data_IF_472169909062
#
_entry.id   IF_472169909062
#
_cell.length_a   1.000
_cell.length_b   1.000
_cell.length_c   1.000
_cell.angle_alpha   90.00
_cell.angle_beta   90.00
_cell.angle_gamma   90.00
#
_symmetry.space_group_name_H-M   'P 1'
#
loop_
_entity.id
_entity.type
_entity.pdbx_description
1 polymer ?
#
# COMPACT_ATOMS: atom_id res chain seq x y z
N UNK A 1 11.67 39.23 47.05
CA UNK A 1 12.90 39.26 48.03
C UNK A 1 13.74 37.51 47.96
N UNK A 2 15.17 37.77 47.99
CA UNK A 2 15.54 36.24 48.26
C UNK A 2 15.54 34.97 47.10
N UNK A 3 17.03 34.51 46.80
CA UNK A 3 17.97 34.20 46.94
C UNK A 3 18.99 33.85 46.40
N UNK A 4 20.25 34.46 46.42
CA UNK A 4 21.64 33.58 45.20
C UNK A 4 21.40 32.00 45.37
N UNK A 5 21.86 31.71 44.53
CA UNK A 5 22.75 29.91 44.35
C UNK A 5 23.62 30.22 42.87
N UNK A 6 24.68 30.20 43.45
CA UNK A 6 26.11 30.01 43.16
C UNK A 6 26.57 29.11 41.60
N UNK A 7 27.21 29.88 40.58
CA UNK A 7 27.65 29.02 39.47
C UNK A 7 28.82 28.06 39.93
N UNK A 8 29.19 26.87 39.19
CA UNK A 8 29.69 25.50 39.22
C UNK A 8 29.81 25.35 38.09
N UNK A 9 31.28 25.80 37.32
CA UNK A 9 31.73 25.23 35.83
C UNK A 9 31.85 23.69 36.26
N UNK A 10 31.51 22.59 35.41
CA UNK A 10 31.83 21.48 35.51
C UNK A 10 32.11 21.36 33.81
N UNK A 11 33.55 21.48 33.38
CA UNK A 11 33.70 20.83 32.21
C UNK A 11 33.86 19.10 31.54
N UNK A 12 32.71 18.84 31.34
CA UNK A 12 33.31 17.28 30.61
C UNK A 12 33.67 17.62 29.50
N UNK A 13 34.83 16.62 29.36
CA UNK A 13 35.52 16.72 28.02
C UNK A 13 35.08 15.63 27.31
N UNK A 14 34.35 15.47 25.82
CA UNK A 14 33.97 14.57 24.95
C UNK A 14 35.38 13.54 24.30
N UNK A 15 35.83 12.36 24.75
CA UNK A 15 36.07 11.51 23.97
C UNK A 15 35.66 11.17 22.65
N UNK A 16 36.61 11.43 22.17
CA UNK A 16 36.12 10.86 20.42
C UNK A 16 37.55 9.70 20.48
N UNK A 17 37.17 8.71 19.75
CA UNK A 17 38.05 7.68 19.23
C UNK A 17 37.56 7.77 17.44
N UNK A 18 39.35 7.89 17.51
CA UNK A 18 39.76 8.12 15.99
C UNK A 18 40.08 7.12 15.61
N UNK A 19 39.95 6.65 14.23
CA UNK A 19 40.78 5.37 13.56
C UNK A 19 41.89 5.98 13.16
N UNK A 20 42.90 4.88 13.31
CA UNK A 20 44.81 5.39 12.84
C UNK A 20 44.85 4.38 11.25
N UNK A 21 45.35 4.98 10.53
CA UNK A 21 45.99 4.53 9.45
C UNK A 21 47.20 3.62 9.28
N UNK A 22 47.24 2.66 8.80
CA UNK A 22 48.22 1.58 8.52
C UNK A 22 48.83 1.90 6.92
N UNK A 23 50.05 2.76 7.19
CA UNK A 23 50.66 2.56 5.88
C UNK A 23 52.04 1.44 6.01
N UNK A 24 52.23 0.81 5.03
CA UNK A 24 53.67 0.54 4.66
C UNK A 24 53.58 0.17 3.55
N UNK A 25 55.01 0.96 3.05
CA UNK A 25 55.52 0.87 1.94
C UNK A 25 56.69 0.00 1.74
N UNK A 26 57.22 -0.93 0.93
CA UNK A 26 58.17 -0.94 -0.39
C UNK A 26 58.12 -2.33 -0.90
N UNK A 27 58.35 -2.13 -2.46
CA UNK A 27 58.75 -3.45 -3.25
C UNK A 27 60.72 -2.92 -3.51
N UNK A 28 61.82 -3.46 -4.50
CA UNK A 28 61.50 -4.37 -5.47
C UNK A 28 62.09 -5.50 -5.89
N UNK A 29 61.73 -6.17 -6.99
CA UNK A 29 62.36 -5.62 -8.19
C UNK A 29 61.51 -6.24 -9.38
N UNK A 30 61.17 -6.12 -10.55
CA UNK A 30 61.10 -6.87 -11.91
C UNK A 30 62.59 -7.35 -12.82
N UNK A 31 62.11 -8.28 -13.72
CA UNK A 31 61.91 -7.19 -14.66
C UNK A 31 61.00 -7.72 -16.07
N UNK A 32 60.74 -7.16 -16.72
CA UNK A 32 60.87 -7.07 -18.66
C UNK A 32 59.53 -7.91 -19.23
N UNK A 33 58.23 -7.54 -19.44
CA UNK A 33 57.86 -6.87 -21.10
C UNK A 33 57.54 -7.94 -21.85
N UNK A 34 56.13 -7.55 -21.97
CA UNK A 34 55.54 -7.57 -23.40
C UNK A 34 54.81 -6.53 -23.84
N UNK A 35 55.02 -5.66 -24.50
CA UNK A 35 54.46 -4.71 -25.62
C UNK A 35 53.02 -5.54 -26.24
N UNK A 36 52.04 -5.33 -26.51
CA UNK A 36 51.02 -5.32 -27.47
C UNK A 36 49.67 -4.59 -27.28
N UNK A 37 49.84 -3.22 -28.36
CA UNK A 37 49.14 -2.71 -29.27
C UNK A 37 47.58 -2.31 -28.17
N UNK A 38 47.78 -0.99 -27.86
CA UNK A 38 46.04 -0.43 -27.77
C UNK A 38 45.80 -0.10 -29.11
N UNK A 39 44.37 -0.64 -29.26
CA UNK A 39 43.36 -0.56 -29.93
C UNK A 39 42.45 -0.22 -29.30
N UNK A 40 41.70 1.17 -29.46
CA UNK A 40 40.42 2.32 -28.97
C UNK A 40 39.36 1.56 -29.78
N UNK A 41 38.00 0.84 -29.01
CA UNK A 41 36.95 -0.05 -29.27
C UNK A 41 36.26 1.71 -29.97
N UNK A 42 35.92 1.46 -30.90
CA UNK A 42 34.86 2.27 -31.81
C UNK A 42 33.25 2.17 -30.98
N UNK A 43 32.86 3.37 -30.44
CA UNK A 43 31.89 3.67 -29.84
C UNK A 43 30.52 2.61 -30.40
N UNK A 44 30.18 1.36 -29.63
CA UNK A 44 29.25 0.37 -29.96
C UNK A 44 27.98 1.27 -29.80
N UNK A 45 27.00 1.16 -30.95
CA UNK A 45 25.71 1.85 -30.68
C UNK A 45 24.77 1.31 -29.23
N UNK A 46 24.29 2.56 -28.48
CA UNK A 46 23.39 2.13 -27.54
C UNK A 46 22.21 1.10 -27.92
N UNK A 47 21.61 -0.06 -27.07
CA UNK A 47 20.80 -0.38 -27.76
C UNK A 47 19.15 0.68 -28.05
N UNK A 48 18.68 0.55 -28.44
CA UNK A 48 17.09 1.05 -28.78
C UNK A 48 16.47 0.58 -27.63
N UNK A 49 15.83 1.76 -26.84
CA UNK A 49 15.19 1.40 -25.76
C UNK A 49 13.69 0.98 -26.73
N UNK A 50 13.29 0.14 -26.27
CA UNK A 50 11.77 -0.55 -26.86
C UNK A 50 10.86 0.15 -26.23
N UNK A 51 9.63 0.98 -26.99
CA UNK A 51 8.95 1.87 -26.46
C UNK A 51 8.06 0.64 -25.48
N UNK A 52 8.17 0.94 -24.28
CA UNK A 52 6.84 0.94 -23.37
C UNK A 52 5.38 0.50 -24.19
N UNK A 53 4.76 -0.16 -24.40
CA UNK A 53 3.70 -0.53 -25.00
C UNK A 53 2.67 -0.58 -23.67
N UNK A 54 2.21 0.84 -23.17
CA UNK A 54 1.00 0.57 -22.23
C UNK A 54 0.65 1.81 -22.23
N UNK A 55 -1.00 2.16 -22.28
CA UNK A 55 -1.89 2.68 -22.45
C UNK A 55 -1.55 3.79 -21.35
N UNK A 56 -1.22 4.95 -21.80
CA UNK A 56 -0.34 6.05 -21.14
C UNK A 56 -1.17 6.80 -19.94
N UNK A 57 -2.62 6.89 -20.10
CA UNK A 57 -3.47 7.26 -18.97
C UNK A 57 -4.95 6.05 -18.81
N UNK A 58 -5.27 6.49 -17.65
CA UNK A 58 -6.74 6.46 -17.02
C UNK A 58 -7.84 5.64 -18.23
N UNK A 59 -9.10 5.36 -18.01
CA UNK A 59 -10.42 4.80 -18.78
C UNK A 59 -10.93 5.84 -19.48
N UNK A 60 -10.39 7.25 -19.22
CA UNK A 60 -11.24 8.38 -19.29
C UNK A 60 -9.93 9.46 -19.91
N UNK A 61 -10.72 10.32 -20.64
CA UNK A 61 -9.97 11.22 -21.51
C UNK A 61 -9.51 12.09 -20.45
N UNK A 62 -8.16 11.84 -20.70
CA UNK A 62 -7.06 13.12 -19.39
C UNK A 62 -7.69 14.65 -19.66
N UNK A 63 -7.76 14.84 -21.29
CA UNK A 63 -7.84 16.33 -21.87
C UNK A 63 -9.47 16.74 -21.44
N UNK A 64 -10.51 16.23 -20.92
CA UNK A 64 -11.65 16.22 -19.88
C UNK A 64 -11.69 16.26 -18.49
N UNK A 65 -10.68 15.96 -18.18
CA UNK A 65 -10.70 16.10 -16.59
C UNK A 65 -11.20 17.22 -15.88
N UNK A 66 -12.09 16.82 -14.88
CA UNK A 66 -12.72 18.07 -14.32
C UNK A 66 -12.56 18.38 -13.34
N UNK A 67 -12.49 17.00 -12.34
CA UNK A 67 -12.04 17.39 -10.92
C UNK A 67 -10.65 17.21 -10.88
N UNK A 68 -10.35 17.48 -9.43
CA UNK A 68 -8.85 17.55 -8.92
C UNK A 68 -8.34 15.69 -8.63
N UNK A 69 -9.16 15.11 -8.43
CA UNK A 69 -8.57 13.69 -8.03
C UNK A 69 -8.75 13.17 -9.78
N UNK A 70 -9.37 13.79 -10.92
CA UNK A 70 -8.96 13.07 -12.03
C UNK A 70 -8.06 13.66 -12.69
N UNK A 71 -7.16 14.76 -12.61
CA UNK A 71 -6.23 15.33 -12.76
C UNK A 71 -5.32 14.45 -12.28
N UNK A 72 -5.38 14.21 -11.15
CA UNK A 72 -4.16 13.36 -10.09
C UNK A 72 -4.10 12.00 -10.16
N UNK A 73 -5.22 11.29 -11.11
CA UNK A 73 -5.60 9.83 -11.56
C UNK A 73 -4.65 10.29 -13.13
N UNK A 74 -4.77 11.30 -13.24
CA UNK A 74 -4.04 11.36 -15.08
C UNK A 74 -2.56 11.36 -14.79
N UNK A 75 -2.08 12.04 -14.15
CA UNK A 75 -0.63 12.20 -13.80
C UNK A 75 0.25 11.16 -12.79
N UNK A 76 -0.89 10.13 -12.06
CA UNK A 76 -0.44 8.96 -11.68
C UNK A 76 -0.76 7.55 -12.05
N UNK A 77 0.38 6.91 -12.90
CA UNK A 77 0.74 5.90 -13.35
C UNK A 77 -0.49 4.55 -12.91
N UNK A 78 -0.17 4.63 -11.39
CA UNK A 78 -0.82 3.65 -10.66
C UNK A 78 -2.31 3.62 -10.45
N UNK A 79 -2.82 5.18 -10.21
CA UNK A 79 -4.15 5.59 -10.25
C UNK A 79 -4.69 5.01 -11.17
N UNK A 80 -3.92 5.31 -12.63
CA UNK A 80 -4.72 5.30 -13.90
C UNK A 80 -4.52 3.59 -14.11
N UNK A 81 -3.88 2.68 -13.87
CA UNK A 81 -3.84 1.31 -13.65
C UNK A 81 -5.32 0.84 -13.00
N UNK A 82 -5.43 1.49 -11.82
CA UNK A 82 -6.86 0.91 -10.93
C UNK A 82 -7.92 1.36 -11.41
N UNK A 83 -8.12 2.87 -12.48
CA UNK A 83 -9.08 3.31 -12.59
C UNK A 83 -9.62 2.16 -13.88
N UNK A 84 -8.42 2.06 -14.78
CA UNK A 84 -8.74 0.80 -15.71
C UNK A 84 -9.72 -0.39 -15.56
N UNK A 85 -8.99 -0.92 -14.85
CA UNK A 85 -9.52 -2.23 -14.10
C UNK A 85 -10.88 -1.98 -13.50
N UNK A 86 -11.07 -0.85 -12.58
CA UNK A 86 -12.34 -0.90 -12.10
C UNK A 86 -13.46 -0.43 -13.31
N UNK A 87 -13.08 -0.15 -14.29
CA UNK A 87 -14.04 0.56 -15.86
C UNK A 87 -14.65 -0.91 -16.04
N UNK A 88 -13.27 -1.97 -15.97
CA UNK A 88 -13.39 -3.23 -16.20
C UNK A 88 -14.72 -4.50 -15.59
N UNK A 89 -14.49 -3.76 -14.23
CA UNK A 89 -15.19 -4.89 -13.69
C UNK A 89 -16.67 -4.29 -13.80
N UNK A 90 -16.77 -2.57 -12.99
CA UNK A 90 -17.80 -2.13 -13.24
C UNK A 90 -18.62 -2.35 -15.10
N UNK A 91 -17.82 -2.43 -15.81
CA UNK A 91 -18.60 -3.10 -17.43
C UNK A 91 -19.02 -4.45 -17.33
N UNK A 92 -18.17 -5.50 -16.44
CA UNK A 92 -18.85 -6.88 -16.01
C UNK A 92 -19.72 -6.72 -15.43
N UNK A 93 -19.90 -5.99 -14.37
CA UNK A 93 -21.47 -5.92 -13.65
C UNK A 93 -22.52 -4.97 -14.18
N UNK A 94 -22.27 -4.20 -15.06
CA UNK A 94 -23.30 -4.11 -15.77
C UNK A 94 -24.06 -4.98 -16.32
N UNK A 95 -23.24 -5.96 -16.75
CA UNK A 95 -24.12 -7.47 -18.06
C UNK A 95 -24.33 -8.08 -17.06
N UNK A 96 -24.34 -8.41 -15.50
CA UNK A 96 -24.22 -9.30 -14.56
C UNK A 96 -26.02 -9.35 -14.50
N UNK A 97 -26.81 -10.43 -14.07
CA UNK A 97 -28.19 -10.31 -13.69
C UNK A 97 -28.05 -9.33 -12.47
N UNK A 98 -29.18 -8.47 -12.10
CA UNK A 98 -28.68 -7.42 -11.02
C UNK A 98 -29.84 -7.08 -10.48
N UNK A 99 -30.16 -7.30 -9.17
CA UNK A 99 -31.20 -6.52 -8.80
C UNK A 99 -31.15 -5.38 -8.18
N UNK A 100 -29.89 -4.80 -8.28
CA UNK A 100 -29.23 -3.35 -7.89
C UNK A 100 -28.60 -2.64 -8.86
N UNK A 101 -29.14 -1.06 -8.90
CA UNK A 101 -28.86 -0.03 -9.54
C UNK A 101 -27.49 0.32 -9.35
N UNK A 102 -26.01 -0.99 -10.13
CA UNK A 102 -24.91 -0.86 -9.95
C UNK A 102 -24.56 0.56 -10.73
N UNK A 103 -25.16 1.51 -11.46
CA UNK A 103 -24.48 2.50 -12.37
C UNK A 103 -25.10 4.01 -11.12
N UNK A 104 -26.25 3.89 -10.06
CA UNK A 104 -26.53 4.44 -8.96
C UNK A 104 -25.24 4.66 -8.02
N UNK A 105 -24.82 3.67 -7.71
CA UNK A 105 -23.88 3.32 -6.69
C UNK A 105 -22.36 3.81 -7.03
N UNK A 106 -22.12 3.40 -8.32
CA UNK A 106 -21.08 4.16 -9.29
C UNK A 106 -20.77 5.75 -9.18
N UNK A 107 -22.23 6.51 -9.29
CA UNK A 107 -22.07 7.89 -9.25
C UNK A 107 -21.98 8.35 -7.67
N UNK A 108 -22.77 7.41 -7.42
CA UNK A 108 -22.57 7.75 -5.48
C UNK A 108 -20.93 7.84 -5.21
N UNK A 109 -20.26 6.29 -5.55
CA UNK A 109 -18.81 6.48 -5.57
C UNK A 109 -17.79 7.73 -5.98
N UNK A 110 -18.11 7.93 -7.49
CA UNK A 110 -17.56 9.34 -8.22
C UNK A 110 -17.22 10.36 -7.43
N UNK A 111 -18.94 10.90 -6.48
CA UNK A 111 -18.66 11.82 -6.10
C UNK A 111 -17.61 11.66 -4.73
N UNK A 112 -17.76 10.33 -4.29
CA UNK A 112 -16.88 10.22 -2.44
C UNK A 112 -15.30 9.56 -3.16
N UNK A 113 -14.93 9.38 -4.23
CA UNK A 113 -13.83 10.03 -4.97
C UNK A 113 -13.19 11.02 -5.50
N UNK A 114 -14.09 11.87 -5.46
CA UNK A 114 -14.08 13.47 -5.84
C UNK A 114 -13.69 13.92 -4.39
N UNK A 115 -13.99 13.78 -3.81
CA UNK A 115 -14.40 14.14 -2.13
C UNK A 115 -12.65 14.35 -1.36
N UNK A 116 -12.17 13.45 -2.09
CA UNK A 116 -10.56 12.61 -1.60
C UNK A 116 -9.87 14.46 -1.61
N UNK A 117 -10.11 15.44 -1.99
CA UNK A 117 -9.42 16.92 -2.09
C UNK A 117 -9.44 17.79 -0.88
N UNK A 118 -10.71 17.06 0.03
CA UNK A 118 -10.93 17.29 1.11
C UNK A 118 -9.76 16.82 2.81
N UNK A 119 -9.44 15.36 2.00
CA UNK A 119 -8.63 14.48 2.96
C UNK A 119 -7.30 14.99 3.26
N UNK A 120 -6.83 14.74 4.42
CA UNK A 120 -5.62 14.95 5.11
C UNK A 120 -4.50 14.60 3.99
N UNK A 121 -4.48 13.54 3.32
CA UNK A 121 -3.86 12.82 2.39
C UNK A 121 -4.60 12.65 1.27
N UNK A 122 -4.75 12.88 -0.23
CA UNK A 122 -5.26 13.11 -1.06
C UNK A 122 -5.45 12.06 -1.52
N UNK A 123 -4.10 11.71 -2.05
CA UNK A 123 -3.19 10.54 -2.47
C UNK A 123 -3.93 9.63 -2.58
N UNK A 124 -3.73 8.81 -0.67
CA UNK A 124 -3.88 7.76 -0.06
C UNK A 124 -5.51 7.67 -0.26
N UNK A 125 -6.24 8.87 0.13
CA UNK A 125 -7.81 8.65 -0.03
C UNK A 125 -8.35 8.26 -1.39
N UNK A 126 -7.60 8.51 -2.40
CA UNK A 126 -7.98 8.22 -4.14
C UNK A 126 -7.38 7.13 -4.13
N UNK A 127 -6.30 6.43 -3.13
CA UNK A 127 -5.48 4.95 -3.49
C UNK A 127 -6.96 4.10 -2.75
N UNK A 128 -7.34 4.32 -1.78
CA UNK A 128 -7.87 3.51 -0.69
C UNK A 128 -9.50 3.63 -1.69
N UNK A 129 -10.17 4.48 -1.95
CA UNK A 129 -10.99 4.46 -2.50
C UNK A 129 -11.39 4.11 -3.96
N UNK A 130 -10.11 3.77 -4.87
CA UNK A 130 -10.15 2.99 -6.03
C UNK A 130 -10.03 1.09 -5.45
N UNK A 131 -9.33 0.75 -4.65
CA UNK A 131 -9.76 -0.46 -4.09
C UNK A 131 -10.51 -0.96 -3.71
N UNK A 132 -11.03 -0.22 -2.64
CA UNK A 132 -12.51 -0.14 -2.17
C UNK A 132 -13.23 -0.94 -3.24
N UNK A 133 -13.56 0.16 -3.89
CA UNK A 133 -14.48 0.02 -5.13
C UNK A 133 -13.90 -1.46 -5.96
N UNK A 134 -13.07 -1.21 -6.48
CA UNK A 134 -12.50 -2.94 -6.82
C UNK A 134 -13.12 -4.33 -6.41
N UNK A 135 -13.14 -4.19 -4.59
CA UNK A 135 -13.21 -5.37 -4.32
C UNK A 135 -14.87 -5.15 -4.09
N UNK A 136 -15.63 -4.30 -3.65
CA UNK A 136 -16.65 -4.61 -4.16
C UNK A 136 -17.47 -4.77 -5.27
N UNK A 137 -17.13 -4.29 -6.19
CA UNK A 137 -17.63 -4.98 -7.60
C UNK A 137 -17.11 -6.39 -7.50
N UNK A 138 -15.69 -6.68 -7.51
CA UNK A 138 -15.59 -8.34 -7.18
C UNK A 138 -16.31 -9.19 -6.34
N UNK A 139 -16.56 -8.28 -5.47
CA UNK A 139 -17.25 -9.31 -4.22
C UNK A 139 -18.77 -9.96 -4.58
N UNK A 140 -19.52 -8.29 -5.33
CA UNK A 140 -20.77 -8.58 -6.10
C UNK A 140 -21.12 -9.37 -7.38
N UNK A 141 -19.17 -9.43 -7.79
CA UNK A 141 -19.74 -10.57 -9.27
C UNK A 141 -19.41 -11.56 -8.53
N UNK A 142 -18.89 -12.31 -7.74
CA UNK A 142 -18.90 -12.99 -7.30
C UNK A 142 -19.67 -14.36 -7.53
N UNK A 143 -19.48 -15.44 -8.32
CA UNK A 143 -20.14 -16.31 -8.87
C UNK A 143 -19.88 -17.46 -8.88
N UNK A 144 -18.97 -17.97 -7.97
CA UNK A 144 -18.35 -18.94 -7.20
C UNK A 144 -17.57 -19.00 -6.49
N UNK A 145 -16.72 -19.87 -5.66
CA UNK A 145 -16.25 -19.75 -3.63
C UNK A 145 -15.02 -18.47 -3.94
N UNK A 146 -15.23 -17.59 -3.59
CA UNK A 146 -13.83 -16.64 -3.55
C UNK A 146 -13.02 -17.08 -2.65
N UNK A 147 -11.77 -15.95 -2.26
CA UNK A 147 -10.65 -16.25 -1.63
C UNK A 147 -11.63 -16.85 -0.11
N UNK A 148 -11.03 -18.37 0.62
CA UNK A 148 -11.54 -18.42 1.28
C UNK A 148 -11.06 -17.54 2.85
N UNK A 149 -12.07 -17.85 3.65
CA UNK A 149 -12.63 -16.53 4.72
C UNK A 149 -12.23 -17.69 5.83
N UNK A 150 -10.84 -16.80 6.44
CA UNK A 150 -10.52 -17.42 8.21
C UNK A 150 -11.86 -16.73 8.76
N UNK A 151 -11.82 -17.98 9.62
CA UNK A 151 -13.11 -17.98 10.52
C UNK A 151 -12.28 -17.72 12.30
N UNK A 152 -12.86 -16.51 12.69
CA UNK A 152 -12.12 -16.81 14.09
C UNK A 152 -13.61 -16.68 15.24
N UNK A 153 -12.55 -17.24 16.38
CA UNK A 153 -13.53 -17.17 17.35
C UNK A 153 -13.27 -16.04 18.63
N UNK A 154 -13.92 -14.97 18.85
CA UNK A 154 -13.77 -14.25 19.67
C UNK A 154 -14.18 -13.65 21.13
N UNK A 155 -13.43 -13.44 22.31
CA UNK A 155 -13.71 -13.55 23.17
C UNK A 155 -15.59 -12.93 23.70
N UNK A 156 -15.52 -12.29 22.66
CA UNK A 156 -17.38 -11.92 22.42
C UNK A 156 -17.87 -12.89 21.71
N UNK A 157 -18.76 -14.08 21.54
CA UNK A 157 -19.28 -14.88 20.58
C UNK A 157 -20.71 -14.80 20.03
N UNK A 158 -21.35 -12.96 20.59
CA UNK A 158 -22.26 -12.47 19.54
C UNK A 158 -22.55 -12.33 18.11
N UNK A 159 -21.10 -12.14 17.56
CA UNK A 159 -21.16 -12.08 16.47
C UNK A 159 -19.98 -12.78 16.01
N UNK A 160 -20.23 -13.73 14.58
CA UNK A 160 -19.52 -14.29 14.19
C UNK A 160 -18.20 -13.39 13.40
N UNK A 161 -16.92 -13.32 13.19
CA UNK A 161 -15.50 -12.58 13.04
C UNK A 161 -15.34 -13.82 11.63
N UNK A 162 -15.71 -13.02 10.51
CA UNK A 162 -14.59 -13.98 9.25
C UNK A 162 -13.82 -12.89 8.36
N UNK A 163 -12.31 -13.31 8.13
CA UNK A 163 -11.89 -11.78 7.42
C UNK A 163 -11.33 -12.57 5.89
N UNK A 164 -11.54 -11.92 5.05
CA UNK A 164 -10.98 -12.86 3.35
C UNK A 164 -10.02 -11.84 2.94
N UNK A 165 -8.72 -12.45 2.76
CA UNK A 165 -7.18 -11.49 2.17
C UNK A 165 -7.26 -11.32 1.00
N UNK A 166 -7.19 -10.61 0.39
CA UNK A 166 -6.99 -9.57 -0.97
C UNK A 166 -5.67 -9.72 -0.93
N UNK A 167 -4.58 -10.55 -1.47
CA UNK A 167 -3.21 -10.68 -1.23
C UNK A 167 -2.67 -10.25 -2.62
N UNK A 168 -3.42 -9.92 -3.78
CA UNK A 168 -3.02 -9.32 -5.36
C UNK A 168 -3.02 -7.64 -5.36
N UNK A 169 -3.82 -7.08 -4.16
CA UNK A 169 -4.16 -6.08 -4.53
C UNK A 169 -2.58 -5.47 -3.65
N UNK A 170 -2.22 -4.66 -4.07
CA UNK A 170 -1.25 -3.38 -3.59
C UNK A 170 -1.84 -1.99 -3.22
N UNK A 171 -2.06 -1.24 -1.80
CA UNK A 171 -1.34 -2.83 -0.54
C UNK A 171 -2.52 -4.18 -0.02
N UNK A 172 -2.38 -4.52 0.20
CA UNK A 172 -3.31 -6.02 0.25
C UNK A 172 -4.23 -5.41 0.97
N UNK A 173 -5.38 -6.15 0.77
CA UNK A 173 -6.57 -5.36 1.30
C UNK A 173 -6.90 -6.66 2.18
N UNK A 174 -7.71 -6.48 3.66
CA UNK A 174 -8.45 -7.64 4.21
C UNK A 174 -10.08 -6.93 4.33
N UNK A 175 -11.00 -7.50 4.24
CA UNK A 175 -12.78 -7.34 4.07
C UNK A 175 -13.09 -8.50 5.31
N UNK A 176 -13.10 -7.17 6.20
CA UNK A 176 -13.17 -7.91 7.49
C UNK A 176 -15.18 -7.74 8.01
N UNK A 177 -15.61 -9.09 8.15
CA UNK A 177 -16.81 -9.38 8.71
C UNK A 177 -17.27 -9.61 10.08
N UNK A 178 -18.16 -9.11 10.90
CA UNK A 178 -18.61 -9.05 11.95
C UNK A 178 -19.91 -8.79 11.88
N UNK A 179 -20.73 -10.06 12.23
CA UNK A 179 -21.86 -10.39 12.13
C UNK A 179 -22.37 -10.14 10.68
N UNK A 180 -23.21 -8.66 10.74
CA UNK A 180 -23.61 -8.51 9.32
C UNK A 180 -22.66 -7.34 9.03
N UNK A 181 -22.16 -6.49 9.60
CA UNK A 181 -21.22 -5.48 9.65
C UNK A 181 -19.80 -5.48 8.56
N UNK A 182 -19.53 -5.37 7.73
CA UNK A 182 -18.63 -5.44 6.82
C UNK A 182 -17.63 -3.90 6.68
N UNK A 183 -16.35 -4.20 6.80
CA UNK A 183 -15.33 -2.98 6.65
C UNK A 183 -14.12 -3.51 5.61
N UNK A 184 -13.38 -2.48 4.61
CA UNK A 184 -12.91 -3.22 4.00
C UNK A 184 -11.24 -2.50 4.57
N UNK A 185 -10.09 -2.76 4.67
CA UNK A 185 -9.13 -2.48 5.29
C UNK A 185 -7.81 -2.56 4.74
N UNK A 186 -7.31 -2.26 4.79
CA UNK A 186 -5.56 -1.88 3.76
C UNK A 186 -4.39 -2.24 4.63
N UNK A 187 -3.56 -2.99 4.05
CA UNK A 187 -2.46 -3.79 5.04
C UNK A 187 -1.72 -2.29 5.32
N UNK A 188 -1.34 -2.46 6.60
CA UNK A 188 -0.07 -1.19 7.71
C UNK A 188 1.50 -1.34 7.77
N UNK A 189 1.75 -0.89 8.00
CA UNK A 189 3.12 -1.19 8.50
C UNK A 189 2.90 -2.16 9.96
N UNK A 190 3.53 -3.26 10.28
CA UNK A 190 3.63 -3.85 11.81
C UNK A 190 5.30 -4.30 11.63
N UNK A 191 5.57 -4.52 12.98
CA UNK A 191 6.61 -5.28 13.43
C UNK A 191 6.97 -6.84 13.27
N UNK A 192 5.73 -7.41 13.24
CA UNK A 192 5.55 -8.65 13.40
C UNK A 192 3.97 -8.87 13.12
N UNK A 193 3.20 -9.59 12.11
CA UNK A 193 2.17 -9.98 11.70
C UNK A 193 1.51 -9.43 10.64
N UNK A 194 0.14 -9.64 10.92
CA UNK A 194 0.04 -8.76 9.29
C UNK A 194 -1.58 -7.84 10.04
N UNK A 195 -1.09 -6.33 10.02
CA UNK A 195 -1.89 -5.35 10.24
C UNK A 195 -2.91 -5.04 9.27
N UNK A 196 -4.14 -4.56 9.56
CA UNK A 196 -4.61 -3.92 8.46
C UNK A 196 -5.53 -2.76 9.55
N UNK A 197 -5.40 -1.64 8.66
CA UNK A 197 -6.08 -0.60 9.21
C UNK A 197 -6.85 0.07 7.83
N UNK A 198 -8.02 1.16 8.91
CA UNK A 198 -8.71 2.15 8.05
C UNK A 198 -9.51 2.94 9.13
N UNK A 199 -10.01 4.01 8.61
CA UNK A 199 -10.87 4.85 10.01
C UNK A 199 -11.87 3.94 10.77
N UNK A 200 -11.79 4.10 11.70
CA UNK A 200 -12.21 3.49 13.02
C UNK A 200 -12.27 1.55 13.01
N UNK A 201 -11.61 1.12 12.14
CA UNK A 201 -10.56 0.07 11.69
C UNK A 201 -9.55 -0.52 12.05
N UNK A 202 -9.39 -1.58 12.87
CA UNK A 202 -7.89 -2.30 12.93
C UNK A 202 -8.11 -3.59 13.04
N UNK A 203 -7.06 -4.70 12.13
CA UNK A 203 -7.34 -6.28 12.15
C UNK A 203 -5.71 -6.17 12.53
N UNK A 204 -5.34 -6.57 13.59
CA UNK A 204 -3.96 -7.57 13.43
C UNK A 204 -4.15 -8.74 14.35
N UNK A 205 -3.36 -9.66 12.79
CA UNK A 205 -3.11 -11.55 13.15
C UNK A 205 -1.62 -11.58 13.31
N UNK A 206 -1.63 -12.89 14.53
CA UNK A 206 -0.59 -12.70 14.70
C UNK A 206 -0.26 -14.45 15.05
N UNK A 207 0.29 -15.59 14.29
CA UNK A 207 0.17 -17.33 14.44
C UNK A 207 -1.14 -17.61 15.02
N UNK A 208 -2.30 -16.91 14.33
CA UNK A 208 -3.35 -17.48 14.74
C UNK A 208 -4.56 -16.93 15.76
N UNK A 209 -3.76 -15.82 16.56
CA UNK A 209 -4.39 -14.92 17.21
C UNK A 209 -4.98 -13.68 16.61
N UNK A 210 -5.68 -12.75 17.11
CA UNK A 210 -6.21 -11.59 16.32
C UNK A 210 -6.80 -10.64 17.22
N UNK A 211 -6.10 -9.52 17.35
CA UNK A 211 -7.40 -8.16 17.41
C UNK A 211 -7.82 -7.63 16.63
N UNK A 212 -9.37 -7.18 17.12
CA UNK A 212 -9.96 -6.08 16.28
C UNK A 212 -10.47 -5.19 16.99
N UNK A 213 -10.40 -3.77 16.58
CA UNK A 213 -10.95 -2.51 16.60
C UNK A 213 -12.37 -2.32 15.63
N UNK A 214 -13.15 -2.28 15.94
CA UNK A 214 -14.69 -2.71 14.82
C UNK A 214 -15.63 -1.10 15.29
N UNK A 215 -15.00 0.38 14.48
CA UNK A 215 -16.20 1.29 14.94
C UNK A 215 -16.29 1.25 16.59
N UNK A 216 -14.88 1.39 17.78
CA UNK A 216 -15.34 1.16 18.72
C UNK A 216 -15.48 0.03 20.04
N UNK A 217 -15.46 -0.99 19.25
CA UNK A 217 -15.47 -2.29 19.87
C UNK A 217 -13.89 -2.77 19.58
N UNK A 218 -13.66 -3.40 20.51
CA UNK A 218 -12.32 -4.24 20.41
C UNK A 218 -12.72 -5.64 21.24
N UNK A 219 -12.31 -6.60 20.16
CA UNK A 219 -12.29 -7.95 20.52
C UNK A 219 -10.54 -8.55 20.29
N UNK A 220 -10.82 -9.65 20.96
CA UNK A 220 -9.08 -10.83 21.04
C UNK A 220 -9.68 -11.94 20.62
N UNK A 221 -9.74 -12.47 19.64
CA UNK A 221 -9.74 -13.65 19.06
C UNK A 221 -8.62 -14.54 18.35
N UNK A 222 -9.56 -15.49 18.12
CA UNK A 222 -8.34 -16.86 17.57
C UNK A 222 -8.99 -17.77 16.60
N UNK A 223 -8.04 -17.95 15.38
CA UNK A 223 -8.29 -18.86 14.74
C UNK A 223 -9.64 -20.04 15.01
N UNK A 224 -10.60 -19.94 14.61
CA UNK A 224 -11.47 -20.92 14.65
C UNK A 224 -11.41 -22.49 14.04
N UNK A 225 -11.30 -23.29 15.18
CA UNK A 225 -11.04 -24.73 14.16
C UNK A 225 -9.44 -25.54 14.23
N UNK A 226 -8.90 -24.71 14.74
CA UNK A 226 -7.22 -24.88 15.46
C UNK A 226 -7.25 -25.77 16.27
#
# INVERSE_FOLDING_TARGET
MNRFVLIGLGALALAACKPTPTDTTAAPTAPATSEAASESPKPAAAPAALPAAGSEGPSFDCAKAGSDAEKTVCGDARLSALDRELAGLYKAAQAGPGELDVAAEQRGWIKGRDACWQAVDANRCLLESYQTRIVELRLAAATGPGPAATQYQCDDASKPLSVVFYNELDPQVAVIRLGRDQAIAFAAPSASGSRYTREGVEFWEHQGEATLEFYGTRLSCKVAGR
#
